data_IF_284924831053
#
_entry.id   IF_284924831053
#
_cell.length_a   1.000
_cell.length_b   1.000
_cell.length_c   1.000
_cell.angle_alpha   90.00
_cell.angle_beta   90.00
_cell.angle_gamma   90.00
#
_symmetry.space_group_name_H-M   'P 1'
#
loop_
_entity.id
_entity.type
_entity.pdbx_description
1 polymer ?
#
# COMPACT_ATOMS: atom_id res chain seq x y z
N UNK A 1 -29.40 -19.18 -0.65
CA UNK A 1 -28.09 -19.26 -1.15
C UNK A 1 -26.70 -19.01 -0.10
N UNK A 2 -26.27 -20.66 -0.67
CA UNK A 2 -24.89 -20.76 0.93
C UNK A 2 -23.96 -20.09 0.39
N UNK A 3 -23.46 -19.47 1.26
CA UNK A 3 -21.62 -18.66 1.32
C UNK A 3 -21.21 -19.94 1.57
N UNK A 4 -20.32 -19.84 0.27
CA UNK A 4 -18.92 -20.80 0.88
C UNK A 4 -18.12 -20.22 1.92
N UNK A 5 -17.32 -20.54 2.97
CA UNK A 5 -16.81 -20.19 4.07
C UNK A 5 -15.44 -20.93 3.57
N UNK A 6 -13.95 -20.08 3.33
CA UNK A 6 -12.99 -21.14 3.13
C UNK A 6 -11.89 -19.89 3.83
N UNK A 7 -10.83 -20.64 4.09
CA UNK A 7 -9.55 -19.87 4.41
C UNK A 7 -9.08 -19.41 3.33
N UNK A 8 -8.61 -18.42 3.18
CA UNK A 8 -7.37 -17.90 2.13
C UNK A 8 -5.92 -17.30 2.97
N UNK A 9 -5.14 -17.88 2.85
CA UNK A 9 -3.83 -17.60 3.09
C UNK A 9 -2.91 -16.59 1.93
N UNK A 10 -2.47 -15.65 2.69
CA UNK A 10 -1.67 -14.09 1.80
C UNK A 10 -0.51 -13.74 2.47
N UNK A 11 0.22 -14.48 1.42
CA UNK A 11 1.69 -14.38 1.66
C UNK A 11 2.39 -13.26 0.58
N UNK A 12 3.23 -12.35 1.27
CA UNK A 12 3.53 -10.59 0.82
C UNK A 12 5.09 -10.85 0.14
N UNK A 13 5.41 -10.82 -0.76
CA UNK A 13 6.65 -9.96 -1.25
C UNK A 13 6.61 -8.69 -1.64
N UNK A 14 7.73 -7.50 -1.40
CA UNK A 14 7.69 -6.67 -1.78
C UNK A 14 9.50 -6.31 -2.24
N UNK A 15 9.72 -5.36 -3.05
CA UNK A 15 11.18 -5.22 -4.04
C UNK A 15 10.70 -4.04 -4.86
N UNK A 16 11.83 -3.17 -4.81
CA UNK A 16 11.88 -2.24 -5.98
C UNK A 16 13.04 -2.19 -6.74
N UNK A 17 13.30 -2.14 -7.70
CA UNK A 17 14.76 -1.76 -8.52
C UNK A 17 14.84 -0.28 -9.07
N UNK A 18 15.96 0.78 -9.29
CA UNK A 18 16.00 1.69 -9.58
C UNK A 18 16.50 1.37 -11.62
N UNK A 19 16.37 0.57 -11.67
CA UNK A 19 16.79 0.09 -13.07
C UNK A 19 18.22 0.39 -13.75
N UNK A 20 18.13 0.32 -15.14
CA UNK A 20 19.51 0.69 -15.50
C UNK A 20 19.65 1.97 -16.21
N UNK A 21 18.71 3.03 -15.96
CA UNK A 21 19.03 4.26 -16.68
C UNK A 21 18.57 5.55 -15.54
N UNK A 22 17.97 5.22 -14.63
CA UNK A 22 18.22 6.38 -13.51
C UNK A 22 19.22 5.90 -12.46
N UNK A 23 19.23 7.40 -11.97
CA UNK A 23 20.39 7.64 -11.22
C UNK A 23 19.06 7.64 -10.01
N UNK A 24 18.34 7.95 -9.50
CA UNK A 24 17.36 7.66 -8.65
C UNK A 24 16.13 6.68 -8.99
N UNK A 25 16.13 5.85 -7.91
CA UNK A 25 14.48 4.98 -7.81
C UNK A 25 13.44 6.42 -7.68
N UNK A 26 12.27 6.27 -8.23
CA UNK A 26 11.29 7.23 -7.76
C UNK A 26 9.94 6.34 -7.57
N UNK A 27 10.31 5.51 -7.39
CA UNK A 27 9.30 4.34 -7.27
C UNK A 27 9.19 3.68 -5.21
N UNK A 28 7.95 3.91 -5.26
CA UNK A 28 7.77 3.27 -3.18
C UNK A 28 6.66 2.48 -3.36
N UNK A 29 6.95 1.46 -2.34
CA UNK A 29 5.71 0.62 -1.66
C UNK A 29 6.05 0.87 -0.27
N UNK A 30 4.58 0.32 -0.02
CA UNK A 30 4.16 0.15 1.64
C UNK A 30 3.32 -1.10 1.23
N UNK A 31 3.05 -2.02 2.78
CA UNK A 31 2.70 -3.06 2.56
C UNK A 31 2.53 -3.81 4.31
N UNK A 32 1.06 -3.69 4.26
CA UNK A 32 0.45 -4.45 5.64
C UNK A 32 0.21 -5.76 5.47
N UNK A 33 0.59 -6.68 6.17
CA UNK A 33 -0.56 -7.94 6.45
C UNK A 33 -1.31 -7.96 7.41
N UNK A 34 -2.65 -8.32 7.89
CA UNK A 34 -3.27 -8.16 8.57
C UNK A 34 -3.08 -9.52 9.62
N UNK A 35 -3.40 -9.50 11.24
CA UNK A 35 -3.14 -10.47 11.54
C UNK A 35 -4.25 -11.24 11.59
N UNK A 36 -5.80 -11.21 10.65
CA UNK A 36 -6.80 -11.94 10.24
C UNK A 36 -7.60 -11.77 11.86
N UNK A 37 -7.84 -10.83 12.16
CA UNK A 37 -8.97 -10.67 13.27
C UNK A 37 -9.87 -10.09 12.62
N UNK A 38 -11.36 -10.18 13.14
CA UNK A 38 -12.24 -9.72 12.66
C UNK A 38 -12.42 -8.14 12.76
N UNK A 39 -11.71 -7.51 13.59
CA UNK A 39 -11.31 -6.38 14.06
C UNK A 39 -10.55 -5.31 12.71
N UNK A 40 -10.24 -5.86 11.82
CA UNK A 40 -9.26 -5.54 11.30
C UNK A 40 -10.23 -4.90 9.99
N UNK A 41 -9.83 -3.84 9.59
CA UNK A 41 -10.25 -2.59 8.44
C UNK A 41 -9.74 -3.75 7.43
N UNK A 42 -9.04 -4.54 6.73
CA UNK A 42 -8.40 -4.99 5.50
C UNK A 42 -7.35 -6.38 6.33
N UNK A 43 -7.77 -7.40 5.50
CA UNK A 43 -6.79 -8.60 5.50
C UNK A 43 -4.99 -8.41 5.45
N UNK A 44 -4.81 -7.49 4.08
CA UNK A 44 -3.69 -7.03 3.76
C UNK A 44 -3.88 -5.70 2.74
N UNK A 45 -2.97 -4.95 3.14
CA UNK A 45 -2.84 -3.45 2.58
C UNK A 45 -1.14 -3.74 1.66
N UNK A 46 -1.79 -3.08 0.36
CA UNK A 46 -0.80 -3.19 -0.63
C UNK A 46 -0.76 -1.88 -0.99
N UNK A 47 0.45 -1.06 -1.55
CA UNK A 47 0.41 0.20 -2.10
C UNK A 47 1.78 0.54 -2.75
N UNK A 48 1.42 0.73 -3.73
CA UNK A 48 2.68 1.37 -5.05
C UNK A 48 2.58 2.73 -5.45
N UNK A 49 3.68 3.57 -5.65
CA UNK A 49 3.40 4.79 -6.12
C UNK A 49 5.16 5.45 -6.71
N UNK A 50 4.29 5.60 -7.86
CA UNK A 50 5.50 5.89 -9.22
C UNK A 50 5.61 7.27 -9.29
N UNK A 51 7.16 8.18 -8.54
CA UNK A 51 7.18 9.81 -8.53
C UNK A 51 7.49 9.92 -10.36
N UNK A 52 6.08 10.61 -10.50
CA UNK A 52 6.24 11.64 -11.98
C UNK A 52 7.80 11.96 -11.92
N UNK A 53 9.19 11.57 -12.47
CA UNK A 53 10.00 12.40 -12.43
C UNK A 53 9.92 13.59 -13.80
N UNK A 54 10.73 14.62 -13.81
CA UNK A 54 10.42 15.70 -14.04
C UNK A 54 10.53 17.15 -13.14
N UNK A 55 10.31 17.29 -11.95
CA UNK A 55 10.35 17.99 -11.34
C UNK A 55 11.49 17.41 -10.01
N UNK A 56 12.01 17.90 -9.22
CA UNK A 56 13.40 17.97 -8.18
C UNK A 56 12.83 17.02 -7.07
N UNK A 57 11.95 16.30 -7.15
CA UNK A 57 11.50 15.59 -5.86
C UNK A 57 9.92 14.14 -6.39
N UNK A 58 10.59 13.41 -6.99
CA UNK A 58 9.44 12.20 -7.54
C UNK A 58 9.42 11.47 -6.29
N UNK A 59 10.91 11.17 -5.80
CA UNK A 59 11.13 10.33 -4.68
C UNK A 59 10.44 10.76 -3.69
N UNK A 60 10.29 11.91 -3.27
CA UNK A 60 9.91 12.27 -2.00
C UNK A 60 8.16 12.28 -2.34
N UNK A 61 7.47 12.49 -3.76
CA UNK A 61 6.23 12.23 -3.53
C UNK A 61 5.60 10.96 -3.70
N UNK A 62 6.63 9.74 -4.02
CA UNK A 62 6.14 8.56 -3.97
C UNK A 62 6.19 8.36 -2.86
N UNK A 63 7.16 8.88 -2.03
CA UNK A 63 7.39 8.08 -0.42
C UNK A 63 6.37 8.78 0.27
N UNK A 64 6.04 10.34 0.34
CA UNK A 64 5.17 10.85 0.89
C UNK A 64 3.74 10.24 0.43
N UNK A 65 3.36 9.65 -0.79
CA UNK A 65 2.56 8.84 -0.91
C UNK A 65 1.86 7.77 -0.10
N UNK A 66 3.27 6.55 -0.17
CA UNK A 66 2.88 5.51 0.31
C UNK A 66 2.67 5.77 2.20
N UNK A 67 3.56 6.77 2.41
CA UNK A 67 3.53 7.15 4.09
C UNK A 67 2.28 7.24 4.48
N UNK A 68 1.89 8.31 3.76
CA UNK A 68 0.47 8.70 4.77
C UNK A 68 -0.66 8.24 3.94
N UNK A 69 -1.10 7.34 2.55
CA UNK A 69 -2.57 7.01 2.18
C UNK A 69 -2.85 5.69 3.16
N UNK A 70 -2.06 4.75 3.99
CA UNK A 70 -2.66 3.90 4.91
C UNK A 70 -3.42 5.10 6.17
N UNK A 71 -3.09 6.10 6.36
CA UNK A 71 -3.58 6.65 7.27
C UNK A 71 -5.07 7.65 7.22
N UNK A 72 -4.85 7.89 5.86
CA UNK A 72 -6.24 8.57 5.45
C UNK A 72 -7.13 7.57 5.44
N UNK A 73 -6.73 6.35 4.82
CA UNK A 73 -7.62 5.52 4.26
C UNK A 73 -8.00 4.73 5.36
N UNK A 74 -7.40 4.68 6.58
CA UNK A 74 -8.11 4.29 7.54
C UNK A 74 -8.95 5.23 8.63
N UNK A 75 -9.07 6.41 8.33
CA UNK A 75 -9.58 7.51 8.39
C UNK A 75 -11.02 7.39 7.92
N UNK A 76 -10.90 7.39 6.49
CA UNK A 76 -11.84 7.20 5.44
C UNK A 76 -12.90 6.32 5.83
N UNK A 77 -12.46 5.28 5.86
CA UNK A 77 -12.94 3.70 6.52
C UNK A 77 -13.54 3.75 7.59
N UNK A 78 -13.12 4.63 8.87
CA UNK A 78 -13.61 4.82 10.18
C UNK A 78 -14.86 5.26 10.16
N UNK A 79 -14.99 6.44 9.13
CA UNK A 79 -15.96 7.54 8.86
C UNK A 79 -17.38 7.06 8.35
N UNK A 80 -17.00 6.40 7.47
CA UNK A 80 -18.38 5.49 6.95
C UNK A 80 -18.69 4.50 7.59
N UNK A 81 -18.36 3.76 8.98
CA UNK A 81 -18.98 3.13 9.84
C UNK A 81 -19.62 3.88 11.31
N UNK A 82 -20.08 4.99 10.85
CA UNK A 82 -20.48 5.99 11.40
C UNK A 82 -22.32 7.15 11.53
#
# INVERSE_FOLDING_TARGET
MKRIVGYYSVELGAGSDVGSIREQNEDAYHTLLGTGSQDELFDALLIVADGMGGHAAGEVASEMAVTNLPKHLVEALSSDQN
#
